data_IF_310155527597
#
_entry.id   IF_310155527597
#
_cell.length_a   1.000
_cell.length_b   1.000
_cell.length_c   1.000
_cell.angle_alpha   90.00
_cell.angle_beta   90.00
_cell.angle_gamma   90.00
#
_symmetry.space_group_name_H-M   'P 1'
#
loop_
_entity.id
_entity.type
_entity.pdbx_description
1 polymer ?
#
# COMPACT_ATOMS: atom_id res chain seq x y z
N UNK A 1 8.79 -3.99 -6.98
CA UNK A 1 8.08 -5.18 -6.85
C UNK A 1 7.15 -5.36 -5.43
N UNK A 2 6.04 -5.96 -5.43
CA UNK A 2 4.83 -5.81 -4.72
C UNK A 2 5.25 -6.91 -3.54
N UNK A 3 5.00 -6.53 -2.26
CA UNK A 3 5.34 -7.35 -1.63
C UNK A 3 3.84 -7.64 -0.79
N UNK A 4 3.64 -8.86 -0.44
CA UNK A 4 1.90 -9.77 -0.04
C UNK A 4 2.18 -9.86 1.09
N UNK A 5 1.25 -8.91 1.96
CA UNK A 5 1.28 -9.60 3.36
C UNK A 5 -0.27 -10.07 3.88
N UNK A 6 -0.44 -11.03 5.24
CA UNK A 6 -1.47 -11.62 5.19
C UNK A 6 -1.97 -10.63 6.78
N UNK A 7 -2.62 -9.99 7.19
CA UNK A 7 -3.37 -9.88 8.30
C UNK A 7 -4.71 -9.58 9.02
N UNK A 8 -5.17 -10.21 9.70
CA UNK A 8 -6.25 -10.27 10.19
C UNK A 8 -7.27 -10.69 9.69
N UNK A 9 -7.05 -11.63 8.29
CA UNK A 9 -7.70 -12.10 7.36
C UNK A 9 -7.62 -11.49 5.96
N UNK A 10 -6.69 -10.58 5.79
CA UNK A 10 -7.34 -9.50 4.80
C UNK A 10 -5.83 -9.52 3.96
N UNK A 11 -5.44 -9.63 2.89
CA UNK A 11 -4.31 -9.45 1.98
C UNK A 11 -3.86 -8.01 1.66
N UNK A 12 -2.32 -7.70 2.12
CA UNK A 12 -2.08 -6.40 2.22
C UNK A 12 -0.70 -6.24 1.25
N UNK A 13 -1.24 -5.46 -0.45
CA UNK A 13 -0.42 -5.35 -1.06
C UNK A 13 0.27 -4.12 -0.87
N UNK A 14 1.81 -4.08 -0.52
CA UNK A 14 2.57 -3.01 -0.05
C UNK A 14 3.52 -2.26 -1.32
N UNK A 15 2.71 -1.34 -1.89
CA UNK A 15 3.40 -0.41 -3.16
C UNK A 15 3.90 0.52 -3.13
N UNK A 16 5.45 0.14 -3.25
CA UNK A 16 6.26 1.20 -3.06
C UNK A 16 7.18 1.37 -4.37
N UNK A 17 7.01 2.82 -4.71
CA UNK A 17 7.21 3.23 -6.15
C UNK A 17 8.16 4.78 -6.01
N UNK A 18 9.34 5.67 -6.70
CA UNK A 18 10.26 6.34 -6.94
C UNK A 18 8.94 7.83 -6.69
N UNK A 19 9.23 8.65 -5.86
CA UNK A 19 8.50 9.85 -5.85
C UNK A 19 8.10 10.21 -7.86
N UNK A 20 9.20 10.50 -8.56
CA UNK A 20 9.06 11.05 -9.73
C UNK A 20 9.65 9.65 -10.42
N UNK A 21 9.17 9.84 -11.47
CA UNK A 21 9.42 8.95 -12.65
C UNK A 21 10.57 9.25 -13.57
N UNK A 22 11.47 7.92 -13.37
CA UNK A 22 12.79 8.31 -14.01
C UNK A 22 12.29 8.33 -15.51
N UNK A 23 13.05 9.49 -15.98
CA UNK A 23 13.12 10.44 -17.41
C UNK A 23 13.71 9.23 -17.94
N UNK A 24 13.33 8.54 -19.15
CA UNK A 24 14.30 8.30 -20.18
C UNK A 24 15.78 8.91 -20.41
N UNK A 25 16.85 7.84 -20.11
CA UNK A 25 18.18 8.70 -20.68
C UNK A 25 18.48 8.89 -19.02
N UNK A 26 18.29 9.37 -17.92
CA UNK A 26 18.59 9.62 -16.70
C UNK A 26 18.85 8.27 -15.67
N UNK A 27 20.31 8.29 -15.09
CA UNK A 27 20.38 6.40 -13.87
C UNK A 27 18.71 7.27 -12.61
N UNK A 28 18.53 5.95 -12.45
CA UNK A 28 17.28 6.05 -11.01
C UNK A 28 17.63 7.35 -10.08
N UNK A 29 16.81 8.14 -10.21
CA UNK A 29 16.55 9.38 -9.60
C UNK A 29 16.01 9.20 -8.18
N UNK A 30 16.64 8.32 -7.44
CA UNK A 30 16.83 7.70 -6.06
C UNK A 30 16.86 9.20 -4.99
N UNK A 31 17.30 10.33 -5.28
CA UNK A 31 17.63 11.42 -4.88
C UNK A 31 16.11 11.73 -4.20
N UNK A 32 14.59 12.13 -5.06
CA UNK A 32 13.68 12.44 -4.89
C UNK A 32 12.68 11.72 -3.94
N UNK A 33 13.06 10.70 -3.28
CA UNK A 33 12.87 9.90 -2.69
C UNK A 33 11.41 8.60 -3.36
N UNK A 34 10.93 8.29 -2.18
CA UNK A 34 9.90 7.19 -2.32
C UNK A 34 8.41 7.64 -2.09
N UNK A 35 7.13 7.29 -3.01
CA UNK A 35 6.23 7.15 -2.47
C UNK A 35 5.63 6.13 -2.43
N UNK A 36 4.57 5.66 -1.07
CA UNK A 36 3.94 4.62 -0.96
C UNK A 36 2.34 4.53 -0.43
N UNK A 37 1.88 3.14 -1.24
CA UNK A 37 0.27 2.89 -1.46
C UNK A 37 0.32 1.93 -0.88
N UNK A 38 -0.93 1.38 -0.60
CA UNK A 38 -1.17 -0.26 -0.22
C UNK A 38 -2.76 -0.24 -0.25
N UNK A 39 -2.41 -1.77 -0.69
CA UNK A 39 -3.84 -2.26 -1.61
C UNK A 39 -3.91 -3.07 -0.22
N UNK A 40 -5.47 -3.04 0.47
CA UNK A 40 -5.90 -3.93 1.15
C UNK A 40 -7.16 -4.99 0.74
N UNK A 41 -7.44 -6.07 0.39
CA UNK A 41 -7.85 -7.31 -0.21
C UNK A 41 -8.60 -8.33 0.43
N UNK A 42 -9.67 -8.46 -0.16
CA UNK A 42 -9.97 -10.13 0.62
C UNK A 42 -9.11 -10.83 0.06
N UNK A 43 -8.74 -12.13 0.81
CA UNK A 43 -8.29 -13.13 -0.04
C UNK A 43 -8.90 -14.81 -0.44
N UNK A 44 -10.06 -14.22 -0.19
CA UNK A 44 -11.32 -15.26 -0.43
C UNK A 44 -11.30 -14.60 -1.41
N UNK A 45 -11.28 -13.63 -2.53
CA UNK A 45 -11.86 -13.16 -3.52
C UNK A 45 -11.42 -14.01 -5.09
N UNK A 46 -12.04 -15.46 -5.24
CA UNK A 46 -12.39 -16.28 -6.28
C UNK A 46 -13.59 -15.95 -7.50
N UNK A 47 -14.27 -14.72 -6.99
CA UNK A 47 -15.28 -13.94 -7.59
C UNK A 47 -14.81 -12.81 -8.30
N UNK A 48 -15.01 -12.97 -9.71
CA UNK A 48 -15.06 -11.95 -10.80
C UNK A 48 -14.93 -10.54 -10.29
N UNK A 49 -14.77 -9.76 -8.99
CA UNK A 49 -14.59 -8.80 -8.73
C UNK A 49 -14.00 -8.79 -7.12
N UNK A 50 -12.44 -8.79 -7.02
CA UNK A 50 -11.90 -8.43 -5.70
C UNK A 50 -12.18 -7.22 -4.96
N UNK A 51 -12.76 -7.47 -3.91
CA UNK A 51 -13.05 -6.36 -3.13
C UNK A 51 -11.81 -6.35 -2.44
N UNK A 52 -11.29 -4.84 -2.92
CA UNK A 52 -10.52 -4.56 -2.90
C UNK A 52 -10.22 -3.02 -2.63
N UNK A 53 -9.38 -1.83 -2.03
CA UNK A 53 -9.21 -0.84 -1.45
C UNK A 53 -8.25 -0.84 -1.62
N UNK A 54 -7.74 0.37 -2.48
CA UNK A 54 -5.69 1.16 -2.30
C UNK A 54 -6.17 2.27 -1.97
N UNK A 55 -5.29 2.48 -0.89
CA UNK A 55 -4.90 3.34 0.21
C UNK A 55 -3.65 4.49 -0.10
N UNK A 56 -3.58 6.05 -0.29
CA UNK A 56 -1.70 6.51 -0.62
C UNK A 56 -1.43 6.71 1.54
N UNK A 57 -0.23 5.93 1.25
CA UNK A 57 0.20 6.22 2.49
C UNK A 57 0.55 7.83 2.99
N UNK A 58 0.02 8.18 4.04
CA UNK A 58 0.34 9.95 4.37
C UNK A 58 1.61 10.22 4.70
N UNK A 59 1.67 11.02 3.95
CA UNK A 59 3.86 11.53 4.71
C UNK A 59 3.48 13.04 3.72
N UNK A 60 4.27 13.68 4.87
CA UNK A 60 4.54 15.54 4.29
C UNK A 60 5.32 15.62 3.56
N UNK A 61 6.40 14.62 3.20
CA UNK A 61 7.41 14.82 1.97
C UNK A 61 7.44 13.36 1.61
N UNK A 62 8.19 12.88 0.56
CA UNK A 62 8.79 11.69 -0.08
C UNK A 62 9.49 10.92 1.13
N UNK A 63 9.68 9.55 1.33
CA UNK A 63 10.61 8.47 2.09
C UNK A 63 11.36 8.87 1.27
N UNK A 64 12.62 9.02 2.38
CA UNK A 64 14.19 8.63 2.03
C UNK A 64 14.63 7.99 1.16
N UNK A 65 14.22 6.19 1.72
CA UNK A 65 14.40 5.26 1.24
C UNK A 65 13.17 3.97 1.15
N UNK A 66 13.07 3.21 0.38
CA UNK A 66 12.25 2.03 -0.21
C UNK A 66 11.99 1.41 1.39
N UNK A 67 12.90 1.18 2.28
CA UNK A 67 12.85 0.41 3.85
C UNK A 67 11.97 1.31 4.72
N UNK A 68 12.17 2.55 4.58
CA UNK A 68 11.29 3.52 5.30
C UNK A 68 9.63 3.72 4.67
N UNK A 69 9.63 3.81 3.80
CA UNK A 69 8.42 3.59 3.03
C UNK A 69 7.57 2.34 3.21
N UNK A 70 8.19 1.15 3.12
CA UNK A 70 8.08 -0.31 3.21
C UNK A 70 7.11 -0.18 4.78
N UNK A 71 8.34 0.24 5.86
CA UNK A 71 7.25 -0.07 7.31
C UNK A 71 6.39 0.98 7.39
N UNK A 72 6.43 2.39 6.95
CA UNK A 72 5.62 3.25 7.14
C UNK A 72 4.10 2.44 6.46
N UNK A 73 4.40 2.04 5.13
CA UNK A 73 2.94 1.47 4.29
C UNK A 73 2.29 -0.42 5.61
N UNK A 74 3.64 -0.25 6.17
CA UNK A 74 2.74 -1.95 6.86
C UNK A 74 1.92 -0.96 8.41
N UNK A 75 2.55 -0.36 8.70
CA UNK A 75 1.96 0.55 9.77
C UNK A 75 0.97 1.27 9.68
N UNK A 76 0.87 1.86 8.49
CA UNK A 76 -0.44 2.51 7.92
C UNK A 76 -1.40 1.63 7.90
N UNK A 77 -1.14 0.43 7.16
CA UNK A 77 -2.34 -0.81 7.01
C UNK A 77 -2.30 -1.12 8.32
N UNK A 78 -1.87 -1.93 9.00
CA UNK A 78 -2.03 -2.24 10.54
C UNK A 78 -3.04 -1.05 11.10
N UNK A 79 -2.50 -0.59 11.02
CA UNK A 79 -3.62 0.99 11.71
C UNK A 79 -5.04 1.11 11.36
N UNK A 80 -5.06 1.04 9.71
CA UNK A 80 -6.32 1.16 9.07
C UNK A 80 -6.99 -0.16 9.05
N UNK A 81 -6.89 -1.14 9.54
CA UNK A 81 -7.75 -2.48 9.86
C UNK A 81 -7.76 -3.01 11.13
N UNK A 82 -7.40 -2.50 12.07
CA UNK A 82 -7.09 -2.49 13.72
C UNK A 82 -7.93 -0.84 13.72
N UNK A 83 -8.35 -0.30 13.10
CA UNK A 83 -9.71 0.72 13.64
C UNK A 83 -10.90 0.43 13.14
N UNK A 84 -11.90 0.70 14.25
CA UNK A 84 -12.87 -0.23 14.23
C UNK A 84 -14.08 0.44 13.18
N UNK A 85 -14.41 -0.41 12.31
CA UNK A 85 -15.42 -0.45 11.04
C UNK A 85 -14.62 -0.71 9.43
N UNK A 86 -13.52 -0.78 9.72
CA UNK A 86 -12.53 -0.85 8.27
C UNK A 86 -13.25 -2.58 7.89
N UNK A 87 -13.30 -3.37 8.30
CA UNK A 87 -12.95 -4.37 8.14
C UNK A 87 -15.03 -4.32 7.32
N UNK A 88 -15.61 -3.93 8.35
CA UNK A 88 -17.08 -3.90 8.10
C UNK A 88 -17.39 -3.28 6.74
N UNK A 89 -16.61 -1.92 6.30
CA UNK A 89 -16.56 -1.41 5.30
C UNK A 89 -15.82 -2.25 3.73
N UNK A 90 -15.04 -2.94 3.84
CA UNK A 90 -14.22 -4.22 2.85
C UNK A 90 -15.56 -5.01 2.55
N UNK A 91 -16.16 -5.70 3.66
CA UNK A 91 -17.47 -6.69 3.42
C UNK A 91 -18.71 -5.84 2.81
N UNK A 92 -18.77 -4.75 3.65
CA UNK A 92 -20.04 -4.30 2.85
C UNK A 92 -20.36 -3.46 1.70
N UNK A 93 -19.52 -3.36 0.79
CA UNK A 93 -19.50 -2.44 -0.78
C UNK A 93 -20.04 -3.43 -1.42
N UNK A 94 -21.31 -3.18 -2.19
CA UNK A 94 -21.71 -4.02 -2.68
C UNK A 94 -21.34 -4.16 -4.56
#
# INVERSE_FOLDING_TARGET
MTTIRHYRGLDISLLVYPHRTTQPGHGHNYEEGFDASIRISDPDSMTDNPRSRLFRVPGKRPFLNAGDARRASVAYAEMLIDTDGFARTILESP
#
